data_IF_466419760286
#
_entry.id   IF_466419760286
#
_cell.length_a   1.000
_cell.length_b   1.000
_cell.length_c   1.000
_cell.angle_alpha   90.00
_cell.angle_beta   90.00
_cell.angle_gamma   90.00
#
_symmetry.space_group_name_H-M   'P 1'
#
loop_
_entity.id
_entity.type
_entity.pdbx_description
1 polymer ?
#
# COMPACT_ATOMS: atom_id res chain seq x y z
N UNK A 1 -6.04 -5.82 3.00
CA UNK A 1 -5.36 -6.16 1.79
C UNK A 1 -4.61 -4.92 1.07
N UNK A 2 -3.39 -5.77 0.56
CA UNK A 2 -2.64 -4.69 -0.82
C UNK A 2 -2.79 -5.16 -1.78
N UNK A 3 -2.63 -4.08 -2.53
CA UNK A 3 -2.52 -3.74 -4.47
C UNK A 3 -1.65 -3.32 -4.60
N UNK A 4 -0.99 -3.32 -5.38
CA UNK A 4 0.17 -2.50 -6.67
C UNK A 4 -0.11 -2.25 -8.07
N UNK A 5 0.08 -1.00 -8.61
CA UNK A 5 -0.39 -0.95 -9.68
C UNK A 5 -1.10 0.54 -9.75
N UNK A 6 -2.01 0.84 -10.81
CA UNK A 6 -2.73 2.00 -11.03
C UNK A 6 -4.56 1.90 -10.11
N UNK A 7 -4.87 0.89 -9.74
CA UNK A 7 -5.92 0.98 -8.84
C UNK A 7 -7.35 1.28 -9.79
N UNK A 8 -7.24 1.24 -10.74
CA UNK A 8 -7.83 1.53 -12.18
C UNK A 8 -8.30 3.23 -12.13
N UNK A 9 -7.30 3.82 -11.76
CA UNK A 9 -7.01 5.03 -11.81
C UNK A 9 -5.79 5.94 -12.33
N UNK A 10 -5.56 5.36 -13.21
CA UNK A 10 -4.28 5.55 -14.18
C UNK A 10 -4.37 7.20 -14.95
N UNK A 11 -5.28 7.78 -15.08
CA UNK A 11 -5.45 9.06 -14.86
C UNK A 11 -4.67 9.59 -13.93
N UNK A 12 -5.27 9.54 -12.41
CA UNK A 12 -4.48 10.10 -11.56
C UNK A 12 -3.39 10.06 -11.23
N UNK A 13 -2.26 8.95 -11.74
CA UNK A 13 -1.19 8.23 -11.60
C UNK A 13 -0.27 9.25 -12.33
N UNK A 14 -0.28 9.68 -13.68
CA UNK A 14 -0.12 10.18 -14.54
C UNK A 14 -0.34 11.45 -14.03
N UNK A 15 -0.90 12.12 -13.21
CA UNK A 15 -0.90 13.81 -13.04
C UNK A 15 -0.20 13.81 -11.80
N UNK A 16 0.26 12.94 -10.94
CA UNK A 16 1.16 12.83 -9.97
C UNK A 16 2.56 12.12 -10.63
N UNK A 17 2.46 11.85 -12.03
CA UNK A 17 3.83 11.19 -12.50
C UNK A 17 4.10 9.82 -11.77
N UNK A 18 3.22 8.85 -11.37
CA UNK A 18 3.91 7.38 -10.49
C UNK A 18 3.42 6.68 -11.39
N UNK A 19 4.34 6.07 -11.83
CA UNK A 19 4.46 4.64 -12.49
C UNK A 19 2.73 3.37 -11.80
N UNK A 20 2.66 3.19 -10.59
CA UNK A 20 2.55 2.55 -9.84
C UNK A 20 2.62 3.27 -8.13
N UNK A 21 1.38 3.05 -7.35
CA UNK A 21 1.39 2.77 -5.87
C UNK A 21 1.21 1.27 -5.34
N UNK A 22 1.22 1.12 -4.05
CA UNK A 22 1.19 0.29 -3.27
C UNK A 22 -0.31 0.92 -2.48
N UNK A 23 -1.01 0.20 -2.16
CA UNK A 23 -2.50 0.60 -1.39
C UNK A 23 -3.24 -1.10 -0.33
N UNK A 24 -2.37 -0.39 0.66
CA UNK A 24 -3.38 -1.05 1.44
C UNK A 24 -5.05 -0.28 1.33
N UNK A 25 -5.91 -1.48 1.63
CA UNK A 25 -7.46 -0.83 2.26
C UNK A 25 -8.16 -1.71 3.21
N UNK A 26 -8.71 -0.59 4.05
CA UNK A 26 -9.49 -1.82 5.19
C UNK A 26 -11.23 -1.35 5.17
N UNK A 27 -11.78 -2.52 6.02
CA UNK A 27 -12.73 -2.94 5.95
C UNK A 27 -13.34 -2.42 7.44
N UNK A 28 -14.47 -2.97 7.53
CA UNK A 28 -15.18 -3.02 9.42
C UNK A 28 -14.68 -4.26 9.96
N UNK A 29 -13.98 -5.43 9.42
CA UNK A 29 -13.30 -6.28 10.20
C UNK A 29 -12.07 -5.84 10.77
N UNK A 30 -11.34 -4.73 10.14
CA UNK A 30 -10.03 -4.64 10.63
C UNK A 30 -10.11 -3.61 11.74
N UNK A 31 -8.97 -4.14 12.47
CA UNK A 31 -8.43 -3.07 13.68
C UNK A 31 -7.05 -2.79 13.75
N UNK A 32 -6.64 -2.22 14.94
CA UNK A 32 -5.15 -1.65 15.10
C UNK A 32 -4.35 -2.33 15.07
N UNK A 33 -4.36 -3.63 15.35
CA UNK A 33 -3.29 -5.03 15.25
C UNK A 33 -2.95 -5.11 13.91
N UNK A 34 -3.81 -4.63 12.83
CA UNK A 34 -3.57 -5.14 11.39
C UNK A 34 -2.76 -4.12 10.85
N UNK A 35 -3.16 -2.78 11.90
CA UNK A 35 -2.33 -1.71 11.19
C UNK A 35 -1.16 -2.03 11.55
N UNK A 36 -0.74 -2.15 12.44
CA UNK A 36 0.41 -2.17 13.61
C UNK A 36 1.28 -3.58 12.64
N UNK A 37 0.63 -4.68 12.03
CA UNK A 37 1.46 -5.60 11.19
C UNK A 37 1.70 -5.24 10.26
N UNK A 38 0.67 -4.07 9.12
CA UNK A 38 1.28 -3.71 8.22
C UNK A 38 2.08 -2.79 8.37
N UNK A 39 2.71 -2.25 9.42
CA UNK A 39 3.72 -1.30 9.89
C UNK A 39 5.14 -1.87 9.72
N UNK A 40 4.96 -2.46 10.58
CA UNK A 40 5.97 -3.34 11.18
C UNK A 40 6.72 -4.55 9.68
N UNK A 41 5.74 -4.97 8.80
CA UNK A 41 5.71 -5.59 7.87
C UNK A 41 6.82 -4.88 6.75
N UNK A 42 5.96 -3.49 6.40
CA UNK A 42 6.59 -2.51 5.55
C UNK A 42 8.19 -1.90 5.96
N UNK A 43 8.09 -2.07 7.12
CA UNK A 43 9.79 -1.29 7.71
C UNK A 43 10.60 -3.10 7.29
N UNK A 44 10.52 -4.10 7.80
CA UNK A 44 11.29 -5.39 7.37
C UNK A 44 11.12 -5.13 5.43
N UNK A 45 10.36 -5.08 4.90
CA UNK A 45 10.92 -4.99 3.31
C UNK A 45 11.57 -4.10 3.32
N UNK A 46 11.40 -3.16 3.75
CA UNK A 46 12.31 -1.68 3.15
C UNK A 46 13.66 -1.94 3.93
N UNK A 47 13.77 -2.61 4.64
CA UNK A 47 15.11 -3.43 5.04
C UNK A 47 16.43 -4.21 4.40
N UNK A 48 14.70 -5.26 4.07
CA UNK A 48 15.26 -6.41 2.56
C UNK A 48 15.78 -5.55 1.22
N UNK A 49 15.13 -4.62 0.55
CA UNK A 49 14.94 -4.01 -0.47
C UNK A 49 16.33 -2.77 -0.46
N UNK A 50 17.20 -2.44 0.77
CA UNK A 50 18.03 -1.82 0.55
C UNK A 50 19.50 -2.62 0.39
#
# INVERSE_FOLDING_TARGET
AVRAGHHCAMPLHEKYSLMATARASFYIYNDVDDVDALVDSLDKVRHMFK
#
